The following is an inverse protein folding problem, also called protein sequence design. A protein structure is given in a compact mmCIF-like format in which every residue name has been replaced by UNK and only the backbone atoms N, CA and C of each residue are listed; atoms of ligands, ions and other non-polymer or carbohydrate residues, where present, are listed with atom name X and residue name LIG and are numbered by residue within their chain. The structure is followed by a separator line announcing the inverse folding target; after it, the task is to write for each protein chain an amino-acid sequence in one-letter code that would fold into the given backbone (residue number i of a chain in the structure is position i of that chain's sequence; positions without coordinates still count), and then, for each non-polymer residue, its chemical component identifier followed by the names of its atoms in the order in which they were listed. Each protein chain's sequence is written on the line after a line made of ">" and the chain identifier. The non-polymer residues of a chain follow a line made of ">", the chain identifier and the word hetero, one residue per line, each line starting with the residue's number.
data_IF_802765308987
#
_entry.id   IF_802765308987
#
_cell.length_a   1.000
_cell.length_b   1.000
_cell.length_c   1.000
_cell.angle_alpha   90.00
_cell.angle_beta   90.00
_cell.angle_gamma   90.00
#
_symmetry.space_group_name_H-M   'P 1'
#
loop_
_entity.id
_entity.type
_entity.pdbx_description
1 polymer ?
#
# COMPACT_ATOMS: atom_id res chain seq x y z
N UNK A 1 12.97 0.26 -1.67
CA UNK A 1 12.78 0.46 -2.33
C UNK A 1 11.11 0.61 -2.92
N UNK A 2 10.62 1.71 -3.84
CA UNK A 2 9.42 1.69 -4.07
C UNK A 2 9.16 0.54 -5.54
N UNK A 3 7.60 -0.14 -5.72
CA UNK A 3 7.51 -0.62 -6.80
C UNK A 3 6.48 -0.40 -6.98
N UNK A 4 6.37 -0.57 -8.40
CA UNK A 4 5.09 -0.37 -9.53
C UNK A 4 3.83 -1.65 -8.87
N UNK A 5 3.00 -1.57 -8.37
CA UNK A 5 2.00 -2.60 -8.23
C UNK A 5 1.23 -3.34 -9.31
N UNK A 6 1.86 -2.65 -10.52
CA UNK A 6 1.05 -3.19 -12.25
C UNK A 6 1.54 -4.48 -12.07
N UNK A 7 3.35 -4.06 -12.13
CA UNK A 7 4.20 -4.63 -12.93
C UNK A 7 5.63 -5.35 -12.42
N UNK A 8 5.47 -4.85 -10.84
CA UNK A 8 6.86 -5.18 -9.57
C UNK A 8 8.24 -4.60 -10.01
N UNK A 9 7.88 -3.34 -11.48
CA UNK A 9 9.09 -2.66 -11.44
C UNK A 9 9.41 -1.99 -10.62
N UNK A 10 11.17 -1.68 -9.79
CA UNK A 10 11.38 -1.46 -9.31
C UNK A 10 11.32 -0.13 -9.56
N UNK A 11 11.16 1.71 -8.58
CA UNK A 11 10.97 2.66 -9.14
C UNK A 11 12.63 3.09 -8.63
N UNK A 12 12.54 4.68 -8.57
CA UNK A 12 13.88 5.23 -8.37
C UNK A 12 12.77 6.81 -8.13
N UNK A 13 11.90 6.86 -6.95
CA UNK A 13 11.26 7.44 -6.97
C UNK A 13 11.59 8.24 -5.48
N UNK A 14 12.32 9.86 -5.63
CA UNK A 14 12.70 10.21 -4.05
C UNK A 14 11.56 11.50 -3.66
N UNK A 15 11.31 11.69 -4.63
CA UNK A 15 9.96 12.82 -4.62
C UNK A 15 8.68 12.44 -3.89
N UNK A 16 7.91 13.19 -3.81
CA UNK A 16 6.18 12.50 -4.08
C UNK A 16 5.62 12.11 -5.26
N UNK A 17 5.29 11.32 -5.31
CA UNK A 17 4.64 11.11 -6.89
C UNK A 17 3.08 11.74 -7.12
N UNK A 18 3.12 12.31 -7.81
CA UNK A 18 2.29 13.22 -8.32
C UNK A 18 1.03 12.41 -9.08
N UNK A 19 -0.14 12.89 -8.96
CA UNK A 19 -1.28 12.43 -9.67
C UNK A 19 -1.55 11.49 -10.91
N UNK A 20 -0.48 12.17 -12.02
CA UNK A 20 -0.51 12.27 -13.28
C UNK A 20 0.80 11.31 -13.75
N UNK A 21 1.41 10.41 -12.29
CA UNK A 21 2.79 10.18 -12.69
C UNK A 21 2.58 8.42 -12.36
N UNK A 22 3.34 8.00 -14.16
CA UNK A 22 3.40 6.52 -15.04
C UNK A 22 4.34 6.02 -14.36
N UNK A 23 4.39 4.79 -14.58
CA UNK A 23 5.49 3.60 -14.44
C UNK A 23 5.83 4.07 -15.89
N UNK A 24 7.32 3.63 -16.03
CA UNK A 24 7.94 4.25 -17.37
C UNK A 24 7.89 2.75 -18.22
N UNK A 25 7.70 1.56 -17.59
CA UNK A 25 7.70 0.21 -17.88
C UNK A 25 6.31 0.24 -18.37
N UNK A 26 5.80 -0.17 -17.84
CA UNK A 26 4.31 -0.45 -18.04
C UNK A 26 3.03 0.86 -18.41
N UNK A 27 3.30 1.86 -18.20
CA UNK A 27 2.19 2.60 -18.35
C UNK A 27 1.42 2.77 -17.44
N UNK A 28 1.46 2.30 -16.48
CA UNK A 28 0.63 2.31 -14.82
C UNK A 28 0.69 3.21 -14.28
N UNK A 29 -0.91 3.98 -14.38
CA UNK A 29 -0.76 4.89 -12.81
C UNK A 29 -0.03 4.91 -11.90
N UNK A 30 0.88 5.45 -11.06
CA UNK A 30 1.75 5.60 -9.80
C UNK A 30 0.97 5.95 -8.28
N UNK A 31 0.21 7.36 -8.67
CA UNK A 31 -0.81 7.18 -7.59
C UNK A 31 -2.02 6.74 -7.37
N UNK A 32 -1.73 5.24 -7.06
CA UNK A 32 -2.82 4.58 -6.49
C UNK A 32 -3.03 3.51 -5.49
N UNK A 33 -4.28 3.59 -5.07
CA UNK A 33 -3.76 3.07 -3.41
C UNK A 33 -3.18 1.98 -3.50
N UNK A 34 -3.38 0.73 -4.35
CA UNK A 34 -2.45 -0.37 -4.54
C UNK A 34 -0.90 -0.03 -4.42
N UNK A 35 -0.06 0.99 -4.32
CA UNK A 35 0.69 1.96 -4.21
C UNK A 35 1.22 2.82 -2.91
N UNK A 36 0.20 2.80 -1.99
CA UNK A 36 -0.07 3.90 -1.21
C UNK A 36 0.36 2.92 0.37
N UNK A 37 0.89 3.52 1.17
CA UNK A 37 1.23 2.70 1.97
C UNK A 37 0.26 2.28 3.26
N UNK A 38 -0.80 3.36 3.02
CA UNK A 38 -2.14 3.18 4.01
C UNK A 38 -3.30 2.09 3.39
N UNK A 39 -2.78 1.36 1.99
CA UNK A 39 -3.79 0.56 1.71
C UNK A 39 -3.53 -0.80 1.81
N UNK A 40 -4.62 -1.30 2.45
CA UNK A 40 -5.28 -2.63 3.31
C UNK A 40 -6.08 -3.45 2.89
N UNK A 41 -6.46 -4.57 2.60
CA UNK A 41 -7.55 -4.79 2.03
C UNK A 41 -8.15 -5.51 3.36
N UNK A 42 -9.34 -5.59 3.46
CA UNK A 42 -10.21 -5.60 4.20
C UNK A 42 -10.36 -4.61 5.58
N UNK A 43 -9.90 -3.69 5.43
CA UNK A 43 -9.55 -2.34 6.51
C UNK A 43 -11.29 -1.51 6.28
N UNK A 44 -11.70 -0.48 6.57
CA UNK A 44 -12.52 0.46 6.18
C UNK A 44 -12.61 1.04 5.19
N UNK A 45 -12.88 0.83 3.90
CA UNK A 45 -12.86 1.57 2.88
C UNK A 45 -11.63 0.98 2.09
N UNK A 46 -10.81 -0.16 2.33
CA UNK A 46 -9.11 -1.00 2.03
C UNK A 46 -8.44 0.51 2.66
N UNK A 47 -8.90 1.50 3.27
CA UNK A 47 -7.71 2.16 3.96
C UNK A 47 -7.46 2.54 5.29
N UNK A 48 -6.24 2.63 5.68
CA UNK A 48 -6.01 2.61 6.95
C UNK A 48 -5.93 4.03 7.77
N UNK A 49 -5.99 5.28 7.15
CA UNK A 49 -6.15 6.67 7.25
C UNK A 49 -7.43 7.24 7.02
N UNK A 50 -8.18 6.94 7.96
CA UNK A 50 -10.10 7.08 8.12
C UNK A 50 -10.45 8.48 7.64
N UNK A 51 -9.50 9.25 7.40
CA UNK A 51 -10.40 10.92 6.68
C UNK A 51 -9.81 10.30 5.54
N UNK A 52 -9.21 9.63 4.94
CA UNK A 52 -8.81 9.71 2.87
C UNK A 52 -10.28 9.17 2.85
N UNK A 53 -10.74 9.86 1.93
CA UNK A 53 -11.66 9.20 0.80
C UNK A 53 -12.04 8.27 0.17
N UNK A 54 -13.19 7.88 -0.01
CA UNK A 54 -13.47 6.09 -0.12
C UNK A 54 -13.28 6.51 -1.78
N UNK A 55 -11.88 5.59 -2.22
CA UNK A 55 -11.78 5.55 -3.75
C UNK A 55 -12.32 4.04 -4.06
N UNK A 56 -12.98 4.21 -5.45
CA UNK A 56 -13.77 3.08 -5.51
C UNK A 56 -12.54 1.96 -6.49
N UNK A 57 -12.08 2.86 -7.08
CA UNK A 57 -11.40 1.89 -8.36
C UNK A 57 -9.82 1.64 -7.80
N UNK A 58 -9.25 1.26 -6.85
CA UNK A 58 -7.94 1.00 -6.56
C UNK A 58 -6.58 0.92 -7.07
N UNK A 59 -7.03 0.44 -8.63
CA UNK A 59 -6.00 0.50 -9.66
C UNK A 59 -5.95 1.60 -10.71
N UNK A 60 -6.64 2.87 -10.49
CA UNK A 60 -6.36 3.98 -11.33
C UNK A 60 -6.00 5.45 -10.23
N UNK A 61 -5.48 6.17 -11.01
CA UNK A 61 -5.03 7.44 -10.36
C UNK A 61 -5.82 8.28 -9.46
N UNK A 62 -5.96 8.36 -8.47
CA UNK A 62 -6.93 9.43 -7.63
C UNK A 62 -6.41 10.49 -7.27
N UNK A 63 -7.33 11.42 -6.21
CA UNK A 63 -7.14 12.95 -6.31
C UNK A 63 -6.80 11.96 -4.46
N UNK A 64 -6.54 11.77 -3.72
CA UNK A 64 -6.67 11.13 -2.48
C UNK A 64 -5.38 12.21 -1.74
N UNK A 65 -5.11 12.67 -0.94
CA UNK A 65 -4.37 14.19 -0.34
C UNK A 65 -3.27 13.21 0.31
N UNK A 66 -3.92 12.02 1.14
CA UNK A 66 -2.83 11.60 1.88
C UNK A 66 -2.26 10.60 1.40
N UNK A 67 -2.21 10.77 0.15
CA UNK A 67 -1.34 9.22 -0.31
C UNK A 67 0.26 9.24 -0.02
N UNK A 68 1.17 8.32 0.17
CA UNK A 68 2.13 7.84 0.62
C UNK A 68 2.76 6.80 0.10
N UNK A 69 3.74 6.85 -0.90
CA UNK A 69 4.12 5.45 -1.99
C UNK A 69 4.79 4.69 -0.88
N UNK A 70 4.04 3.39 -0.38
CA UNK A 70 4.94 2.55 0.45
C UNK A 70 6.01 2.14 -0.43
N UNK A 71 6.79 1.74 0.75
CA UNK A 71 8.44 1.32 0.58
C UNK A 71 8.33 -0.15 0.37
N UNK A 72 9.47 -1.06 -0.18
CA UNK A 72 9.27 -2.30 0.35
C UNK A 72 9.21 -2.86 1.75
N UNK A 73 10.04 -1.97 2.35
CA UNK A 73 10.19 -2.54 3.75
C UNK A 73 9.06 -2.01 4.77
N UNK A 74 8.11 -1.17 4.77
CA UNK A 74 6.62 -1.23 4.86
C UNK A 74 6.15 -1.99 4.29
N UNK A 75 6.39 -2.93 3.13
CA UNK A 75 5.71 -3.75 3.11
C UNK A 75 5.77 -5.18 3.55
N UNK A 76 7.11 -5.13 4.05
CA UNK A 76 7.45 -6.20 5.00
C UNK A 76 6.72 -6.90 6.44
N UNK A 77 6.74 -5.63 6.79
CA UNK A 77 6.10 -5.38 7.90
C UNK A 77 4.84 -5.88 8.15
N UNK A 78 4.01 -5.68 6.94
CA UNK A 78 2.37 -6.18 7.26
C UNK A 78 2.54 -7.75 7.17
N UNK A 79 3.39 -9.07 6.76
CA UNK A 79 3.21 -10.08 6.62
C UNK A 79 3.79 -10.59 7.86
N UNK A 80 4.95 -10.35 8.57
CA UNK A 80 5.45 -10.80 9.12
C UNK A 80 5.19 -10.75 10.69
N UNK A 81 3.98 -9.57 11.05
CA UNK A 81 2.74 -9.86 12.04
C UNK A 81 2.23 -10.88 12.18
N UNK A 82 1.42 -11.09 11.03
CA UNK A 82 0.22 -11.98 10.82
C UNK A 82 0.42 -13.56 11.50
N UNK A 83 1.45 -13.93 11.57
CA UNK A 83 1.77 -15.66 12.43
C UNK A 83 2.79 -15.41 13.38
N UNK A 84 3.25 -14.61 13.46
CA UNK A 84 3.85 -14.29 14.69
C UNK A 84 2.84 -13.66 16.15
N UNK A 85 1.91 -12.73 15.64
CA UNK A 85 1.09 -12.66 16.78
C UNK A 85 -0.13 -13.62 17.02
N UNK A 86 -0.47 -14.50 15.79
CA UNK A 86 -1.29 -15.59 16.41
C UNK A 86 -0.66 -16.35 16.83
N UNK A 87 0.57 -16.81 16.75
CA UNK A 87 1.26 -17.86 18.10
C UNK A 87 1.78 -17.35 19.23
N UNK A 88 1.69 -16.06 19.54
CA UNK A 88 1.54 -15.24 20.95
C UNK A 88 0.46 -15.38 21.29
N UNK A 89 -0.60 -14.98 20.64
CA UNK A 89 -2.18 -14.82 20.94
C UNK A 89 -2.54 -16.67 21.83
N UNK A 90 -2.18 -17.74 20.72
CA UNK A 90 -2.57 -18.44 21.40
C UNK A 90 -1.36 -19.23 22.28
N UNK A 91 -0.05 -18.98 22.50
CA UNK A 91 0.81 -19.04 23.75
C UNK A 91 -0.19 -18.23 25.07
N UNK A 92 -0.46 -17.21 24.89
CA UNK A 92 -0.88 -16.70 25.88
C UNK A 92 -2.72 -17.15 26.45
N UNK A 93 -3.10 -17.75 25.09
CA UNK A 93 -4.10 -18.80 26.12
C UNK A 93 -4.55 -20.27 26.58
N UNK A 94 -3.15 -20.79 26.27
CA UNK A 94 -2.15 -22.10 26.73
C UNK A 94 -3.72 -22.86 26.41
N UNK A 95 -3.66 -23.33 24.86
CA UNK A 95 -3.99 -24.30 24.53
C UNK A 95 -3.04 -25.56 23.57
#
# INVERSE_FOLDING_TARGET
>A
MKRCSACGKELSVERKVGRSETCGQCGADLHVCLNCLFYRPGAYNDCREPQAERVVDKKRSNFCDFFVFADDRDRRGRTAGKEDARSRLDALFKK
#
